data_IF_494798886257
#
_entry.id   IF_494798886257
#
_cell.length_a   1.000
_cell.length_b   1.000
_cell.length_c   1.000
_cell.angle_alpha   90.00
_cell.angle_beta   90.00
_cell.angle_gamma   90.00
#
_symmetry.space_group_name_H-M   'P 1'
#
loop_
_entity.id
_entity.type
_entity.pdbx_description
1 polymer ?
#
# COMPACT_ATOMS: atom_id res chain seq x y z
N UNK A 1 36.18 -28.08 0.59
CA UNK A 1 34.94 -28.55 1.12
C UNK A 1 34.28 -28.57 0.26
N UNK A 2 33.00 -29.52 0.04
CA UNK A 2 31.65 -29.39 -0.61
C UNK A 2 31.38 -28.16 -0.14
N UNK A 3 30.81 -27.19 -0.64
CA UNK A 3 29.73 -25.57 -0.23
C UNK A 3 28.88 -26.87 -0.50
N UNK A 4 28.46 -26.44 1.24
CA UNK A 4 26.74 -27.10 1.38
C UNK A 4 26.26 -26.03 2.21
N UNK A 5 24.85 -25.92 2.03
CA UNK A 5 23.83 -24.92 2.26
C UNK A 5 23.73 -25.12 3.89
N UNK A 6 23.45 -24.13 4.99
CA UNK A 6 23.21 -24.52 6.71
C UNK A 6 22.16 -25.01 6.78
N UNK A 7 21.09 -24.98 5.70
CA UNK A 7 20.12 -25.82 6.44
C UNK A 7 20.18 -27.21 5.59
N UNK A 8 21.31 -27.29 5.15
CA UNK A 8 21.87 -28.92 5.15
C UNK A 8 22.79 -29.34 5.97
N UNK A 9 23.24 -28.42 6.74
CA UNK A 9 23.98 -28.95 7.78
C UNK A 9 25.26 -28.53 7.50
N UNK A 10 25.41 -27.08 6.82
CA UNK A 10 26.60 -26.15 6.55
C UNK A 10 26.72 -25.26 7.79
N UNK A 11 28.22 -25.13 8.22
CA UNK A 11 28.01 -24.44 9.43
C UNK A 11 28.10 -23.14 10.12
N UNK A 12 28.50 -22.12 8.64
CA UNK A 12 28.61 -20.61 8.56
C UNK A 12 27.73 -19.91 7.04
N UNK A 13 26.66 -18.90 7.87
CA UNK A 13 25.82 -18.51 6.18
C UNK A 13 27.01 -17.96 5.81
N UNK A 14 26.33 -17.72 4.71
CA UNK A 14 26.95 -16.78 3.53
C UNK A 14 27.24 -14.81 3.73
N UNK A 15 25.87 -14.92 4.21
CA UNK A 15 25.86 -13.31 4.87
C UNK A 15 25.57 -13.19 6.05
N UNK A 16 26.52 -12.87 7.18
CA UNK A 16 26.80 -13.01 8.72
C UNK A 16 26.44 -11.49 9.02
N UNK A 17 25.92 -10.23 8.69
CA UNK A 17 25.65 -9.04 8.99
C UNK A 17 23.95 -9.27 8.88
N UNK A 18 23.56 -8.29 9.96
CA UNK A 18 21.92 -8.23 9.99
C UNK A 18 21.73 -7.02 9.68
N UNK A 19 20.40 -6.82 8.67
CA UNK A 19 20.00 -5.94 8.15
C UNK A 19 18.95 -5.01 9.02
N UNK A 20 19.77 -3.56 9.19
CA UNK A 20 18.80 -2.80 9.78
C UNK A 20 17.51 -2.29 8.90
N UNK A 21 16.21 -2.88 9.08
CA UNK A 21 15.18 -2.83 8.08
C UNK A 21 14.23 -2.19 8.52
N UNK A 22 14.41 -1.21 9.35
CA UNK A 22 13.69 -0.42 10.52
C UNK A 22 13.63 1.08 9.80
N UNK A 23 12.30 1.82 10.02
CA UNK A 23 12.18 3.15 9.51
C UNK A 23 13.09 4.00 10.09
N UNK A 24 13.40 4.72 9.42
CA UNK A 24 14.22 5.74 9.29
C UNK A 24 13.72 7.26 9.48
N UNK A 25 14.36 7.52 10.76
CA UNK A 25 13.65 8.59 11.90
C UNK A 25 15.28 9.67 11.97
N UNK A 26 15.13 10.51 11.84
CA UNK A 26 16.16 11.31 12.36
C UNK A 26 16.04 12.66 13.51
N UNK A 27 16.34 13.64 13.07
CA UNK A 27 17.00 14.71 14.39
C UNK A 27 15.43 15.84 13.77
N UNK A 28 15.30 15.82 12.98
CA UNK A 28 13.88 16.49 12.25
C UNK A 28 12.69 16.21 12.77
N UNK A 29 12.54 14.51 13.09
CA UNK A 29 11.04 13.81 13.18
C UNK A 29 11.39 14.44 15.03
N UNK A 30 12.45 14.14 15.88
CA UNK A 30 12.62 14.39 17.01
C UNK A 30 12.06 15.83 17.34
N UNK A 31 12.69 17.13 16.87
CA UNK A 31 12.35 18.66 17.09
C UNK A 31 10.90 18.78 16.37
N UNK A 32 10.45 18.37 15.63
CA UNK A 32 9.22 18.49 15.62
C UNK A 32 8.18 17.57 16.74
N UNK A 33 8.66 16.88 17.32
CA UNK A 33 7.82 16.28 18.06
C UNK A 33 7.95 16.60 19.84
N UNK A 34 9.30 17.44 19.74
CA UNK A 34 9.75 18.34 21.04
C UNK A 34 8.48 19.59 20.32
N UNK A 35 8.54 19.91 19.57
CA UNK A 35 7.54 21.63 19.27
C UNK A 35 6.44 20.93 19.59
N UNK A 36 5.66 20.20 18.99
CA UNK A 36 4.21 19.72 20.08
C UNK A 36 4.36 19.97 21.25
N UNK A 37 5.21 19.06 21.78
CA UNK A 37 5.05 18.80 23.13
C UNK A 37 5.22 20.08 24.42
N UNK A 38 5.91 20.93 23.46
CA UNK A 38 6.21 22.13 24.33
C UNK A 38 5.03 22.74 24.29
N UNK A 39 4.42 23.05 22.60
CA UNK A 39 2.73 23.43 22.69
C UNK A 39 1.93 23.80 23.60
N UNK A 40 2.13 22.37 24.60
CA UNK A 40 1.01 21.70 25.64
C UNK A 40 0.08 21.15 24.86
N UNK A 41 -0.32 21.35 23.62
CA UNK A 41 -1.31 20.63 22.61
C UNK A 41 -1.19 19.19 22.06
N UNK A 42 -1.21 17.97 22.36
CA UNK A 42 -0.96 16.98 21.57
C UNK A 42 -1.48 16.84 20.75
N UNK A 43 -3.23 16.95 20.55
CA UNK A 43 -4.07 16.64 19.92
C UNK A 43 -5.04 18.21 20.10
N UNK A 44 -5.25 18.88 18.77
CA UNK A 44 -6.00 19.88 19.05
C UNK A 44 -7.42 19.57 18.08
N UNK A 45 -8.15 18.33 17.90
CA UNK A 45 -9.86 18.15 18.00
C UNK A 45 -10.63 18.46 18.54
N UNK A 46 -11.71 19.34 18.49
CA UNK A 46 -12.58 18.98 19.32
C UNK A 46 -13.99 19.19 18.46
N UNK A 47 -14.88 18.07 19.04
CA UNK A 47 -16.21 17.52 18.56
C UNK A 47 -16.86 18.88 18.54
N UNK A 48 -16.80 19.87 18.74
CA UNK A 48 -18.43 21.45 18.55
C UNK A 48 -17.75 21.65 17.15
N UNK A 49 -18.40 22.86 17.36
CA UNK A 49 -18.44 23.56 15.70
C UNK A 49 -16.98 24.78 16.20
N UNK A 50 -16.57 25.19 14.87
CA UNK A 50 -15.21 26.08 14.54
C UNK A 50 -14.05 25.57 13.97
N UNK A 51 -13.21 25.94 14.00
CA UNK A 51 -11.51 25.51 13.68
C UNK A 51 -11.24 24.13 13.96
N UNK A 52 -11.40 24.24 15.04
CA UNK A 52 -10.81 22.72 15.97
C UNK A 52 -11.37 21.75 15.92
N UNK A 53 -12.32 21.74 15.16
CA UNK A 53 -13.43 20.69 14.42
C UNK A 53 -12.64 19.68 13.35
N UNK A 54 -11.87 20.68 12.81
CA UNK A 54 -10.61 20.33 11.23
C UNK A 54 -9.22 19.38 11.78
N UNK A 55 -9.28 20.14 13.02
CA UNK A 55 -7.77 19.40 13.64
C UNK A 55 -7.31 20.86 14.14
N UNK A 56 -6.08 19.95 14.57
CA UNK A 56 -4.88 20.90 15.17
C UNK A 56 -3.90 21.41 14.23
N UNK A 57 -3.06 22.28 14.29
CA UNK A 57 -2.14 22.74 13.54
C UNK A 57 -1.07 22.02 12.47
N UNK A 58 -0.92 21.00 13.07
CA UNK A 58 -0.20 19.78 12.65
C UNK A 58 -0.42 19.17 11.87
N UNK A 59 -2.04 18.74 11.99
CA UNK A 59 -3.08 17.98 11.03
C UNK A 59 -3.45 19.01 9.90
N UNK A 60 -3.48 20.31 10.09
CA UNK A 60 -3.69 21.63 8.91
C UNK A 60 -2.62 21.36 7.93
N UNK A 61 -1.20 21.73 8.91
CA UNK A 61 -0.15 21.86 8.18
C UNK A 61 0.24 20.73 7.31
N UNK A 62 -0.41 19.25 7.71
CA UNK A 62 -0.34 17.94 6.87
C UNK A 62 -1.07 17.85 5.63
N UNK A 63 -2.33 18.12 5.97
CA UNK A 63 -3.57 18.32 4.93
C UNK A 63 -3.08 19.24 3.82
N UNK A 64 -2.61 20.81 4.04
CA UNK A 64 -1.97 21.06 3.42
C UNK A 64 -0.64 21.09 2.54
N UNK A 65 0.34 20.49 2.79
CA UNK A 65 1.29 19.84 2.24
C UNK A 65 0.61 18.70 1.27
N UNK A 66 -0.03 17.49 1.52
CA UNK A 66 -0.61 16.76 0.76
C UNK A 66 -1.60 17.49 -0.38
N UNK A 67 -2.12 18.55 -0.24
CA UNK A 67 -2.96 19.52 -0.94
C UNK A 67 -1.60 20.25 -2.51
N UNK A 68 -0.55 20.70 -1.93
CA UNK A 68 0.26 21.33 -2.81
C UNK A 68 0.74 20.33 -3.34
N UNK A 69 1.35 19.53 -2.24
CA UNK A 69 2.47 17.93 -3.21
C UNK A 69 1.91 17.56 -4.85
N UNK A 70 -0.07 17.05 -4.54
CA UNK A 70 -0.58 16.35 -5.35
C UNK A 70 -1.36 17.51 -6.32
N UNK A 71 -1.28 18.11 -6.07
CA UNK A 71 -2.45 19.79 -6.90
C UNK A 71 -3.52 19.15 -6.78
N UNK A 72 -4.28 18.91 -5.70
CA UNK A 72 -5.21 18.62 -5.18
C UNK A 72 -6.47 19.79 -4.26
N UNK A 73 -7.39 20.22 -4.59
CA UNK A 73 -7.96 20.77 -3.68
C UNK A 73 -8.46 20.39 -1.99
N UNK A 74 -8.72 19.23 -1.39
CA UNK A 74 -8.94 18.66 -0.69
C UNK A 74 -8.29 17.32 -0.15
N UNK A 75 -7.57 17.42 1.17
CA UNK A 75 -6.76 16.33 1.81
C UNK A 75 -7.87 15.86 3.36
N UNK A 76 -7.54 14.88 3.75
CA UNK A 76 -8.22 14.78 4.87
C UNK A 76 -6.93 13.58 5.59
N UNK A 77 -6.65 14.19 6.69
CA UNK A 77 -5.81 13.28 7.69
C UNK A 77 -6.94 12.19 8.43
N UNK A 78 -6.37 11.15 8.74
CA UNK A 78 -6.92 9.89 9.52
C UNK A 78 -6.08 9.35 10.59
N UNK A 79 -6.20 8.54 11.58
CA UNK A 79 -5.04 7.96 12.34
C UNK A 79 -4.78 6.54 11.65
N UNK A 80 -5.28 5.85 10.45
CA UNK A 80 -5.01 5.35 9.80
C UNK A 80 -5.53 5.33 7.72
N UNK A 81 -5.00 4.57 7.19
CA UNK A 81 -5.28 4.16 5.84
C UNK A 81 -6.42 3.62 5.76
N UNK A 82 -6.81 2.55 6.71
CA UNK A 82 -8.15 1.25 7.15
C UNK A 82 -9.24 2.85 6.85
N UNK A 83 -9.16 3.49 7.80
CA UNK A 83 -9.80 4.59 8.55
C UNK A 83 -10.32 5.96 7.00
N UNK A 84 -9.16 6.07 6.76
CA UNK A 84 -9.80 6.56 5.79
C UNK A 84 -10.11 5.90 4.01
N UNK A 85 -9.99 4.71 4.51
CA UNK A 85 -10.50 3.72 3.32
C UNK A 85 -12.46 3.89 3.77
N UNK A 86 -12.86 3.53 4.94
CA UNK A 86 -13.72 3.52 5.46
C UNK A 86 -14.66 4.81 5.37
N UNK A 87 -13.86 6.08 5.62
CA UNK A 87 -14.51 7.51 5.57
C UNK A 87 -14.94 7.60 4.39
N UNK A 88 -14.05 7.13 2.91
CA UNK A 88 -14.02 7.54 1.74
C UNK A 88 -15.10 6.78 0.95
N UNK A 89 -15.15 5.24 1.05
CA UNK A 89 -16.74 4.83 1.11
C UNK A 89 -17.73 5.40 0.80
N UNK A 90 -17.69 5.46 2.24
CA UNK A 90 -19.03 5.89 3.00
C UNK A 90 -19.54 7.48 2.31
N UNK A 91 -18.34 7.92 2.73
CA UNK A 91 -18.16 9.21 1.96
C UNK A 91 -18.99 9.88 0.36
N UNK A 92 -18.48 8.34 -0.56
CA UNK A 92 -19.37 8.54 -1.90
C UNK A 92 -20.79 8.03 -1.78
N UNK A 93 -21.36 7.91 -0.43
CA UNK A 93 -22.55 7.42 -0.38
C UNK A 93 -23.08 5.91 -0.74
N UNK A 94 -21.53 5.20 -0.46
CA UNK A 94 -21.87 3.77 -0.58
C UNK A 94 -22.15 3.31 0.33
N UNK A 95 -22.96 2.36 0.92
CA UNK A 95 -23.54 1.44 1.66
C UNK A 95 -24.12 0.52 1.71
N UNK A 96 -25.01 0.23 2.55
CA UNK A 96 -25.93 -1.58 2.67
C UNK A 96 -26.74 -1.63 1.49
N UNK A 97 -26.72 -2.57 0.39
CA UNK A 97 -26.95 -2.81 -0.71
C UNK A 97 -26.34 -2.64 -2.37
N UNK A 98 -24.71 -1.93 -1.79
CA UNK A 98 -23.94 -1.83 -2.63
C UNK A 98 -22.98 -2.90 -2.73
N UNK A 99 -22.16 -2.68 -4.54
CA UNK A 99 -21.30 -3.26 -4.61
C UNK A 99 -19.89 -2.20 -4.54
N UNK A 100 -18.90 -3.11 -4.16
CA UNK A 100 -17.77 -2.57 -4.52
C UNK A 100 -16.87 -3.22 -5.30
N UNK A 101 -16.35 -3.24 -6.05
CA UNK A 101 -15.19 -4.20 -6.91
C UNK A 101 -13.58 -3.93 -6.34
N UNK A 102 -13.10 -5.04 -5.87
CA UNK A 102 -11.84 -4.62 -4.98
C UNK A 102 -10.85 -6.06 -5.33
N UNK A 103 -9.33 -6.07 -5.37
CA UNK A 103 -8.69 -7.04 -5.62
C UNK A 103 -8.55 -8.13 -4.97
N UNK A 104 -8.64 -8.93 -5.29
CA UNK A 104 -8.42 -11.14 -4.37
C UNK A 104 -7.42 -10.87 -3.60
N UNK A 105 -6.24 -10.42 -4.08
CA UNK A 105 -4.99 -9.97 -3.36
C UNK A 105 -4.12 -8.27 -3.28
N UNK A 106 -4.58 -8.21 -2.24
CA UNK A 106 -3.89 -7.02 -1.02
C UNK A 106 -3.85 -6.89 0.35
N UNK A 107 -3.70 -5.85 1.02
CA UNK A 107 -4.34 -5.95 2.69
C UNK A 107 -5.63 -6.09 2.79
N UNK A 108 -5.92 -6.91 3.92
CA UNK A 108 -7.35 -6.94 4.07
C UNK A 108 -8.35 -5.46 4.05
N UNK A 109 -7.37 -4.67 4.72
CA UNK A 109 -7.99 -3.15 4.32
C UNK A 109 -8.79 -2.93 3.50
N UNK A 110 -8.23 -3.27 2.35
CA UNK A 110 -8.68 -3.21 1.29
C UNK A 110 -10.31 -3.20 0.89
N UNK A 111 -10.79 -4.64 1.68
CA UNK A 111 -11.55 -4.87 1.39
C UNK A 111 -12.91 -4.79 2.73
N UNK A 112 -12.02 -4.87 3.98
CA UNK A 112 -13.07 -4.63 5.23
C UNK A 112 -13.15 -3.39 5.22
N UNK A 113 -12.66 -2.15 4.81
CA UNK A 113 -13.50 -0.72 4.98
C UNK A 113 -14.24 -1.01 3.96
N UNK A 114 -14.60 -1.45 2.95
CA UNK A 114 -16.53 -2.00 2.24
C UNK A 114 -17.13 -2.45 3.10
N UNK A 115 -17.07 -3.51 3.84
CA UNK A 115 -17.95 -3.99 4.51
C UNK A 115 -18.25 -3.27 6.18
N UNK A 116 -17.27 -2.71 6.76
CA UNK A 116 -17.34 -1.42 7.15
C UNK A 116 -18.52 -0.49 7.09
N UNK A 117 -18.95 0.06 6.08
CA UNK A 117 -19.55 1.25 4.96
C UNK A 117 -20.75 0.33 4.93
N UNK A 118 -21.21 -1.39 5.53
CA UNK A 118 -22.62 -1.79 5.15
C UNK A 118 -22.64 -2.42 4.02
N UNK A 119 -21.26 -2.40 2.68
CA UNK A 119 -21.36 -2.42 1.30
C UNK A 119 -20.72 -3.89 1.01
N UNK A 120 -21.06 -4.79 -0.20
CA UNK A 120 -20.73 -6.12 -0.44
C UNK A 120 -19.13 -5.68 -0.89
N UNK A 121 -18.19 -6.27 -0.62
CA UNK A 121 -17.10 -6.69 -1.76
C UNK A 121 -17.37 -7.46 -2.84
N UNK A 122 -16.61 -7.01 -3.71
CA UNK A 122 -17.20 -7.90 -4.95
C UNK A 122 -15.53 -8.26 -5.33
N UNK A 123 -14.78 -9.66 -5.20
CA UNK A 123 -13.54 -9.80 -5.79
C UNK A 123 -13.33 -10.05 -6.23
N UNK A 124 -12.18 -9.15 -7.36
CA UNK A 124 -11.51 -9.45 -8.60
C UNK A 124 -10.62 -10.56 -8.52
N UNK A 125 -9.83 -11.10 -9.53
CA UNK A 125 -8.54 -11.66 -9.75
C UNK A 125 -7.75 -10.66 -10.01
N UNK A 126 -6.47 -11.19 -9.55
CA UNK A 126 -5.45 -9.91 -10.27
C UNK A 126 -4.64 -10.50 -11.90
N UNK A 127 -3.93 -9.74 -12.01
CA UNK A 127 -3.28 -10.10 -13.62
C UNK A 127 -2.43 -11.19 -13.30
N UNK A 128 -2.72 -11.88 -14.77
CA UNK A 128 -1.45 -13.51 -14.71
C UNK A 128 0.06 -12.80 -14.45
N UNK A 129 0.77 -13.73 -13.35
CA UNK A 129 2.03 -13.30 -13.10
C UNK A 129 3.22 -13.56 -14.15
N UNK A 130 2.71 -13.82 -15.40
CA UNK A 130 3.46 -13.36 -16.78
C UNK A 130 3.57 -12.13 -16.52
N UNK A 131 2.58 -11.14 -16.64
CA UNK A 131 2.46 -9.36 -16.28
C UNK A 131 3.74 -9.54 -15.01
N UNK A 132 4.35 -8.04 -15.38
CA UNK A 132 4.42 -7.07 -14.27
C UNK A 132 4.09 -6.92 -13.50
N UNK A 133 2.72 -6.90 -14.00
CA UNK A 133 1.97 -5.90 -12.94
C UNK A 133 1.07 -7.01 -11.85
N UNK A 134 0.95 -6.59 -10.82
CA UNK A 134 0.10 -7.69 -9.67
C UNK A 134 -1.18 -7.13 -9.62
N UNK A 135 -1.07 -6.17 -9.93
CA UNK A 135 -2.84 -5.11 -9.68
C UNK A 135 -4.02 -5.74 -10.10
N UNK A 136 -4.92 -5.38 -9.75
CA UNK A 136 -6.49 -6.33 -10.20
C UNK A 136 -6.65 -6.21 -11.90
N UNK A 137 -7.42 -7.36 -12.05
CA UNK A 137 -7.36 -7.32 -13.81
C UNK A 137 -8.51 -6.52 -14.08
N UNK A 138 -8.08 -5.89 -14.84
CA UNK A 138 -9.32 -4.60 -16.01
C UNK A 138 -10.06 -5.40 -16.51
N UNK A 139 -9.51 -6.78 -17.10
CA UNK A 139 -10.03 -7.26 -18.45
C UNK A 139 -11.45 -7.81 -17.70
N UNK A 140 -11.66 -8.68 -16.33
CA UNK A 140 -12.52 -8.91 -15.99
C UNK A 140 -13.78 -8.34 -15.17
N UNK A 141 -13.17 -6.87 -15.59
CA UNK A 141 -14.57 -5.68 -14.43
C UNK A 141 -15.99 -6.09 -14.98
N UNK A 142 -15.74 -6.30 -16.28
CA UNK A 142 -16.98 -6.02 -17.12
C UNK A 142 -18.11 -7.53 -16.78
N UNK A 143 -17.02 -8.71 -15.94
CA UNK A 143 -18.21 -9.97 -15.54
C UNK A 143 -18.18 -9.74 -13.97
N UNK A 144 -17.71 -8.99 -13.19
CA UNK A 144 -18.36 -8.30 -11.94
C UNK A 144 -18.81 -7.31 -12.02
N UNK A 145 -19.05 -6.86 -12.79
CA UNK A 145 -20.09 -5.53 -13.10
C UNK A 145 -21.70 -5.91 -12.71
N UNK A 146 -22.38 -5.34 -11.87
CA UNK A 146 -24.02 -5.61 -10.97
C UNK A 146 -24.52 -4.20 -11.44
N UNK A 147 -25.93 -4.43 -11.40
CA UNK A 147 -26.67 -2.81 -11.11
C UNK A 147 -26.39 -2.20 -9.88
N UNK A 148 -25.80 -3.10 -8.75
CA UNK A 148 -25.63 -3.06 -7.42
C UNK A 148 -23.89 -1.97 -7.34
N UNK A 149 -23.13 -2.47 -8.15
CA UNK A 149 -22.47 -2.23 -8.10
C UNK A 149 -22.06 -0.45 -8.23
N UNK A 150 -21.15 0.34 -7.37
CA UNK A 150 -21.16 1.32 -6.78
C UNK A 150 -19.71 1.93 -6.98
N UNK A 151 -18.83 1.60 -7.61
CA UNK A 151 -17.11 1.70 -7.11
C UNK A 151 -16.13 0.79 -7.45
N UNK A 152 -15.30 1.17 -8.03
CA UNK A 152 -13.64 0.19 -8.10
C UNK A 152 -12.96 0.76 -6.69
N UNK A 153 -12.32 -0.25 -6.15
CA UNK A 153 -11.38 0.24 -5.32
C UNK A 153 -9.81 -0.48 -5.48
N UNK A 154 -9.03 0.39 -6.81
CA UNK A 154 -7.32 -0.17 -7.24
C UNK A 154 -6.87 -0.03 -5.61
N UNK A 155 -5.96 -1.24 -5.97
CA UNK A 155 -4.92 -0.65 -5.38
C UNK A 155 -3.32 -1.35 -6.01
N UNK A 156 -2.53 0.14 -5.61
CA UNK A 156 -1.35 0.01 -6.69
C UNK A 156 -0.44 -0.74 -6.07
N UNK A 157 -0.43 -2.09 -5.82
CA UNK A 157 0.45 -3.71 -5.01
C UNK A 157 1.56 -3.23 -5.32
N UNK A 158 2.43 -3.11 -4.45
CA UNK A 158 4.51 -3.35 -4.57
C UNK A 158 4.59 -1.66 -5.43
N UNK A 159 3.90 -0.99 -4.92
CA UNK A 159 4.14 0.24 -5.66
C UNK A 159 4.68 0.72 -7.31
N UNK A 160 3.94 -0.42 -7.90
CA UNK A 160 3.54 -0.46 -8.79
C UNK A 160 1.93 0.12 -9.78
N UNK A 161 1.97 0.82 -10.33
CA UNK A 161 0.54 1.88 -10.75
C UNK A 161 -0.31 0.39 -10.99
N UNK A 162 -1.50 0.16 -11.12
CA UNK A 162 -2.57 -0.51 -11.40
C UNK A 162 -2.73 0.32 -13.71
N UNK A 163 -3.39 -0.17 -14.35
CA UNK A 163 -3.49 -0.19 -15.49
C UNK A 163 -5.27 0.92 -15.60
N UNK A 164 -4.34 2.27 -15.19
CA UNK A 164 -5.39 3.26 -14.29
C UNK A 164 -6.58 2.92 -15.99
N UNK A 165 -5.84 3.54 -17.05
CA UNK A 165 -6.29 3.77 -18.54
C UNK A 165 -8.20 2.81 -18.56
N UNK A 166 -7.42 1.89 -18.27
CA UNK A 166 -8.66 0.52 -18.81
C UNK A 166 -9.58 0.40 -17.45
N UNK A 167 -9.12 0.73 -15.93
CA UNK A 167 -10.07 1.01 -14.98
C UNK A 167 -10.88 2.43 -15.24
N UNK A 168 -10.41 3.61 -15.20
CA UNK A 168 -11.07 5.13 -15.58
C UNK A 168 -12.06 4.93 -16.70
N UNK A 169 -11.61 4.00 -17.79
CA UNK A 169 -12.33 4.34 -19.33
C UNK A 169 -13.65 3.58 -18.60
N UNK A 170 -13.67 2.09 -18.37
CA UNK A 170 -14.68 1.39 -17.70
C UNK A 170 -15.47 1.94 -16.66
N UNK A 171 -15.05 2.86 -15.34
CA UNK A 171 -15.71 3.28 -14.68
C UNK A 171 -16.29 4.34 -15.01
N UNK A 172 -15.90 5.11 -15.95
CA UNK A 172 -16.67 6.59 -16.55
C UNK A 172 -18.02 5.74 -17.51
N UNK A 173 -17.48 4.52 -18.58
CA UNK A 173 -18.56 4.32 -19.11
C UNK A 173 -19.98 3.86 -18.48
N UNK A 174 -19.59 3.30 -17.09
CA UNK A 174 -20.66 2.71 -16.26
C UNK A 174 -20.87 3.53 -14.68
N UNK A 175 -20.83 4.42 -14.81
CA UNK A 175 -21.09 5.87 -13.83
C UNK A 175 -20.44 5.36 -12.43
N UNK A 176 -18.90 4.45 -12.25
CA UNK A 176 -18.52 4.29 -10.84
C UNK A 176 -17.82 5.07 -10.39
N UNK A 177 -17.62 5.26 -9.25
CA UNK A 177 -16.63 5.74 -8.73
C UNK A 177 -15.37 4.95 -8.38
N UNK A 178 -14.22 5.49 -8.66
CA UNK A 178 -12.79 5.12 -8.73
C UNK A 178 -12.22 5.57 -7.05
N UNK A 179 -11.62 4.85 -6.52
CA UNK A 179 -11.11 4.75 -4.91
C UNK A 179 -9.49 4.19 -5.20
N UNK A 180 -8.81 4.59 -5.01
CA UNK A 180 -6.92 4.29 -5.31
C UNK A 180 -6.48 4.19 -4.00
N UNK A 181 -6.24 2.72 -3.70
CA UNK A 181 -5.77 2.70 -2.33
C UNK A 181 -3.61 2.96 -2.68
N UNK A 182 -3.08 3.48 -2.33
CA UNK A 182 -2.06 4.29 -2.61
C UNK A 182 -1.06 4.26 -1.39
N UNK A 183 -1.68 2.96 -0.39
CA UNK A 183 -0.86 2.72 0.67
C UNK A 183 1.21 2.33 0.46
N UNK A 184 0.53 2.12 -0.65
CA UNK A 184 2.52 1.27 -1.49
C UNK A 184 2.72 2.10 -2.04
N UNK A 185 2.41 3.11 -2.59
CA UNK A 185 2.59 3.79 -4.08
C UNK A 185 3.03 5.47 -3.63
N UNK A 186 2.75 6.14 -2.33
CA UNK A 186 2.83 7.50 -2.11
C UNK A 186 4.06 8.14 -2.99
N UNK A 187 3.59 9.31 -3.96
CA UNK A 187 4.26 10.11 -4.99
C UNK A 187 4.86 9.30 -6.62
N UNK A 188 4.39 7.84 -6.69
CA UNK A 188 4.27 7.28 -8.02
C UNK A 188 3.78 7.57 -8.70
N UNK A 189 3.92 7.59 -9.84
CA UNK A 189 3.60 8.40 -11.37
C UNK A 189 2.78 7.16 -12.08
N UNK A 190 1.40 7.61 -13.21
CA UNK A 190 1.37 6.68 -13.96
C UNK A 190 0.78 7.80 -14.92
N UNK A 191 1.14 7.64 -16.13
CA UNK A 191 1.26 8.38 -17.24
C UNK A 191 0.96 10.44 -16.91
N UNK A 192 2.88 10.27 -16.26
CA UNK A 192 2.82 11.70 -15.34
C UNK A 192 1.75 12.32 -14.88
N UNK A 193 1.27 11.37 -14.27
CA UNK A 193 0.05 12.09 -13.18
C UNK A 193 0.62 11.07 -11.96
N UNK A 194 0.43 11.45 -10.43
CA UNK A 194 0.36 11.10 -9.46
C UNK A 194 -0.59 9.74 -9.54
N UNK A 195 -0.36 8.84 -8.49
CA UNK A 195 -1.28 7.44 -8.17
C UNK A 195 -2.20 8.39 -6.95
N UNK A 196 -3.66 7.73 -7.02
CA UNK A 196 -4.16 8.67 -6.01
C UNK A 196 -5.17 10.25 -6.37
N UNK A 197 -4.59 10.43 -7.41
CA UNK A 197 -4.88 11.88 -8.41
C UNK A 197 -5.84 11.43 -9.73
N UNK A 198 -5.95 9.51 -10.07
CA UNK A 198 -6.44 9.80 -10.96
C UNK A 198 -8.14 9.52 -10.93
N UNK A 199 -8.65 8.37 -9.93
CA UNK A 199 -9.78 8.39 -9.28
C UNK A 199 -10.70 9.46 -8.61
N UNK A 200 -11.37 9.30 -8.01
CA UNK A 200 -12.27 10.49 -7.24
C UNK A 200 -11.86 10.82 -5.90
N UNK A 201 -11.55 9.45 -5.03
CA UNK A 201 -10.42 9.90 -3.89
C UNK A 201 -8.98 8.67 -3.87
N UNK A 202 -7.92 9.04 -3.20
CA UNK A 202 -6.68 8.31 -3.18
C UNK A 202 -6.18 8.74 -1.61
N UNK A 203 -5.68 7.21 -1.29
CA UNK A 203 -5.63 6.75 0.32
C UNK A 203 -4.23 6.87 0.18
N UNK A 204 -3.48 7.56 1.05
CA UNK A 204 -2.22 7.44 1.95
C UNK A 204 -1.63 6.84 3.14
N UNK A 205 -0.89 6.23 3.24
CA UNK A 205 -0.58 5.12 4.98
C UNK A 205 0.44 6.05 5.16
N UNK A 206 0.34 6.33 6.85
CA UNK A 206 1.75 6.56 7.52
C UNK A 206 1.96 5.35 8.50
N UNK A 207 1.55 4.19 8.19
CA UNK A 207 1.69 2.98 9.32
C UNK A 207 3.27 2.74 9.35
N UNK A 208 4.04 2.26 10.24
CA UNK A 208 5.71 2.12 10.81
C UNK A 208 5.85 1.18 9.69
N UNK A 209 5.34 0.38 8.77
CA UNK A 209 6.42 -0.76 7.47
C UNK A 209 6.24 0.30 6.36
N UNK A 210 5.45 1.19 6.29
CA UNK A 210 5.33 2.47 4.98
C UNK A 210 6.81 3.58 4.24
N UNK A 211 6.88 3.85 3.06
CA UNK A 211 7.76 4.44 2.79
C UNK A 211 8.20 5.55 3.51
N UNK A 212 6.96 6.76 3.88
CA UNK A 212 7.01 7.35 4.95
C UNK A 212 6.12 7.11 5.97
N UNK A 213 6.92 7.71 7.14
CA UNK A 213 5.82 6.75 8.74
C UNK A 213 5.72 7.69 10.01
N UNK A 214 4.75 7.38 10.27
CA UNK A 214 4.48 8.25 11.79
C UNK A 214 3.83 7.33 12.57
N UNK A 215 4.58 6.33 12.44
CA UNK A 215 3.88 5.03 13.25
C UNK A 215 2.47 4.36 12.98
N UNK A 216 1.50 5.04 12.96
CA UNK A 216 0.55 5.55 12.55
C UNK A 216 -0.29 6.24 11.77
N UNK A 217 -1.23 6.22 10.77
CA UNK A 217 -1.65 7.48 10.26
C UNK A 217 -2.32 6.98 8.79
N UNK A 218 -3.18 7.98 8.25
CA UNK A 218 -3.30 7.65 7.11
C UNK A 218 -3.29 9.40 6.37
N UNK A 219 -3.95 9.45 4.94
CA UNK A 219 -4.40 10.40 4.42
C UNK A 219 -5.09 10.08 3.20
N UNK A 220 -6.71 10.84 3.29
CA UNK A 220 -7.30 10.57 1.82
C UNK A 220 -7.13 11.98 1.01
N UNK A 221 -6.95 11.70 0.18
CA UNK A 221 -7.13 13.21 -1.11
C UNK A 221 -8.32 13.32 -1.97
N UNK A 222 -8.96 13.85 -2.08
CA UNK A 222 -10.40 13.93 -2.40
C UNK A 222 -10.65 15.04 -3.98
N UNK A 223 -11.36 14.89 -5.10
CA UNK A 223 -11.81 15.97 -6.16
C UNK A 223 -13.18 16.20 -6.01
N UNK A 224 -13.68 16.23 -4.69
CA UNK A 224 -14.94 17.09 -4.72
C UNK A 224 -15.06 17.44 -2.86
N UNK A 225 -15.75 18.05 -3.12
CA UNK A 225 -15.56 19.10 -2.08
C UNK A 225 -16.34 18.57 -0.89
N UNK A 226 -17.30 17.79 -1.20
CA UNK A 226 -19.23 17.18 -0.45
C UNK A 226 -18.17 16.23 0.30
N UNK A 227 -17.38 15.26 -0.54
CA UNK A 227 -16.85 14.05 -0.26
C UNK A 227 -15.69 14.33 0.80
N UNK A 228 -14.93 15.42 0.27
CA UNK A 228 -13.94 15.55 1.54
C UNK A 228 -14.73 16.22 2.86
N UNK A 229 -15.54 17.02 3.14
CA UNK A 229 -16.03 17.59 4.06
C UNK A 229 -16.89 16.43 4.99
N UNK A 230 -17.94 15.28 4.12
CA UNK A 230 -18.39 14.28 4.42
C UNK A 230 -17.75 13.10 5.47
N UNK A 231 -15.78 13.04 4.84
CA UNK A 231 -14.90 12.48 5.28
C UNK A 231 -14.42 13.36 6.73
N UNK A 232 -14.10 14.71 6.77
CA UNK A 232 -13.73 15.36 7.85
C UNK A 232 -15.13 15.10 9.03
N UNK A 233 -16.16 15.07 8.87
CA UNK A 233 -17.25 14.55 9.64
C UNK A 233 -16.79 13.01 10.12
N UNK A 234 -16.77 12.19 8.80
CA UNK A 234 -16.68 10.80 10.09
C UNK A 234 -16.09 10.57 10.75
N UNK A 235 -14.42 11.16 10.53
CA UNK A 235 -13.53 11.23 11.27
C UNK A 235 -13.60 11.82 12.72
N UNK A 236 -14.34 12.77 12.63
CA UNK A 236 -14.58 13.39 14.47
C UNK A 236 -15.93 13.56 14.57
N UNK A 237 -16.52 12.67 14.64
CA UNK A 237 -17.98 12.54 15.79
C UNK A 237 -19.48 13.01 14.35
N UNK A 238 -19.32 13.03 13.64
CA UNK A 238 -20.34 13.64 12.65
C UNK A 238 -21.65 13.96 13.16
N UNK A 239 -22.28 12.90 13.63
CA UNK A 239 -23.52 12.97 14.28
C UNK A 239 -23.70 14.40 15.32
N UNK A 240 -22.85 14.59 16.11
CA UNK A 240 -22.63 16.16 16.57
C UNK A 240 -22.71 17.03 16.09
N UNK A 241 -22.59 16.95 14.39
CA UNK A 241 -22.15 18.24 14.13
C UNK A 241 -22.94 18.43 12.76
N UNK A 242 -23.46 17.40 12.37
CA UNK A 242 -24.24 17.92 10.70
C UNK A 242 -25.26 18.95 10.84
N UNK A 243 -26.07 19.13 11.28
CA UNK A 243 -26.84 19.95 11.44
C UNK A 243 -25.80 21.88 11.46
N UNK A 244 -24.86 22.02 11.42
CA UNK A 244 -23.82 22.62 11.08
C UNK A 244 -23.47 22.83 9.85
N UNK A 245 -23.37 21.73 9.53
CA UNK A 245 -23.10 21.30 7.68
C UNK A 245 -24.21 20.95 7.10
N UNK A 246 -25.42 21.41 6.41
CA UNK A 246 -26.86 21.17 5.74
C UNK A 246 -25.97 20.75 4.35
N UNK A 247 -25.01 21.46 4.43
CA UNK A 247 -24.61 21.08 2.29
C UNK A 247 -23.73 19.67 2.13
N UNK A 248 -23.50 19.09 3.44
CA UNK A 248 -22.78 17.85 3.66
C UNK A 248 -23.95 16.93 2.91
N UNK A 249 -25.08 17.16 2.82
CA UNK A 249 -26.49 16.38 2.35
C UNK A 249 -26.76 14.83 2.96
N UNK A 250 -26.13 14.55 4.18
CA UNK A 250 -26.28 13.60 4.60
C UNK A 250 -27.29 13.47 6.04
N UNK A 251 -28.18 12.89 6.28
CA UNK A 251 -29.17 12.44 7.01
C UNK A 251 -28.52 11.31 7.65
N UNK A 252 -28.53 10.76 8.83
CA UNK A 252 -28.11 9.65 9.60
C UNK A 252 -26.51 9.14 9.67
N UNK A 253 -25.55 10.15 9.02
CA UNK A 253 -24.15 10.23 9.30
C UNK A 253 -23.80 9.37 10.40
N UNK A 254 -22.94 8.24 10.57
CA UNK A 254 -22.06 7.61 11.78
C UNK A 254 -20.86 8.41 11.66
N UNK A 255 -20.12 8.86 12.82
CA UNK A 255 -19.07 9.68 13.04
C UNK A 255 -18.34 8.38 13.71
N UNK A 256 -16.69 8.73 13.68
CA UNK A 256 -15.93 7.63 14.37
C UNK A 256 -14.88 8.68 15.30
N UNK A 257 -14.11 7.83 15.47
CA UNK A 257 -12.77 8.77 16.81
C UNK A 257 -11.64 8.44 15.62
N UNK A 258 -11.61 8.79 14.15
CA UNK A 258 -10.45 8.57 13.60
C UNK A 258 -9.42 9.52 13.35
N UNK A 259 -8.79 10.41 14.96
CA UNK A 259 -8.58 11.40 14.47
C UNK A 259 -7.02 11.43 14.34
N UNK A 260 -6.24 11.58 14.02
CA UNK A 260 -4.86 11.36 13.94
C UNK A 260 -4.43 12.92 14.83
N UNK A 261 -3.62 12.37 15.82
CA UNK A 261 -2.79 13.49 16.87
C UNK A 261 -1.88 14.24 15.89
N UNK A 262 -1.92 15.30 16.68
CA UNK A 262 -0.67 16.50 15.82
C UNK A 262 0.70 16.37 16.23
N UNK A 263 1.03 14.85 16.96
CA UNK A 263 2.27 14.57 17.77
C UNK A 263 2.34 13.35 16.33
N UNK A 264 1.55 12.54 15.60
CA UNK A 264 1.66 11.65 14.47
C UNK A 264 1.92 12.77 13.24
N UNK A 265 1.31 13.93 13.13
CA UNK A 265 0.69 14.55 11.96
C UNK A 265 2.48 15.21 12.06
N UNK A 266 3.02 15.61 13.03
CA UNK A 266 4.27 16.35 13.16
C UNK A 266 5.33 15.71 12.66
N UNK A 267 5.42 13.96 13.29
CA UNK A 267 6.26 13.00 12.51
C UNK A 267 5.95 12.75 10.87
N UNK A 268 4.93 12.49 10.58
CA UNK A 268 4.12 12.47 9.28
C UNK A 268 4.94 14.10 8.48
N UNK A 269 4.30 14.88 8.59
CA UNK A 269 5.17 16.02 8.03
C UNK A 269 6.73 15.97 7.96
N UNK A 270 7.19 15.91 8.39
CA UNK A 270 9.23 15.46 8.56
C UNK A 270 8.91 14.74 7.36
N UNK A 271 8.30 13.12 7.72
CA UNK A 271 8.85 12.45 7.06
C UNK A 271 8.28 12.38 5.18
N UNK A 272 7.07 13.28 5.19
CA UNK A 272 6.76 13.01 3.57
C UNK A 272 7.81 14.29 3.14
N UNK A 273 8.06 15.55 3.86
CA UNK A 273 9.62 16.29 3.55
C UNK A 273 10.42 15.55 2.69
N UNK A 274 10.49 14.38 2.79
CA UNK A 274 11.50 13.44 2.00
C UNK A 274 11.15 12.57 1.34
N UNK A 275 9.89 12.42 1.31
CA UNK A 275 9.50 11.51 -0.07
C UNK A 275 10.08 11.10 -0.87
N UNK A 276 10.49 12.32 -1.73
CA UNK A 276 10.87 12.04 -3.19
C UNK A 276 12.72 11.45 -2.69
N UNK A 277 13.28 11.61 -1.93
CA UNK A 277 14.43 11.42 -1.52
C UNK A 277 14.07 9.33 -1.38
N UNK A 278 13.34 9.43 -0.65
CA UNK A 278 13.12 8.29 -0.45
C UNK A 278 12.76 7.08 -1.66
N UNK A 279 11.50 7.72 -2.73
CA UNK A 279 11.32 7.10 -3.64
C UNK A 279 12.65 6.70 -4.51
N UNK A 280 13.36 8.09 -4.64
CA UNK A 280 14.76 8.03 -5.64
C UNK A 280 15.77 7.18 -4.83
N UNK A 281 15.99 6.90 -3.78
CA UNK A 281 17.12 5.69 -2.97
C UNK A 281 16.49 4.34 -3.14
N UNK A 282 15.11 4.07 -2.85
CA UNK A 282 14.36 2.67 -3.69
C UNK A 282 14.42 2.44 -5.22
N UNK A 283 14.61 3.23 -5.90
CA UNK A 283 14.68 3.22 -7.62
C UNK A 283 15.75 2.53 -7.76
N UNK A 284 16.78 3.49 -7.19
CA UNK A 284 18.12 3.21 -7.42
C UNK A 284 18.68 1.98 -6.88
N UNK A 285 18.29 1.46 -5.56
CA UNK A 285 18.36 0.21 -5.08
C UNK A 285 17.62 -0.70 -5.73
N UNK A 286 16.73 -0.60 -6.43
CA UNK A 286 16.00 -2.01 -7.37
C UNK A 286 16.10 -2.01 -8.68
N UNK A 287 16.92 -0.89 -9.15
CA UNK A 287 17.36 -1.01 -10.64
C UNK A 287 18.56 -1.92 -10.31
N UNK A 288 19.58 -1.33 -9.37
CA UNK A 288 20.94 -2.16 -8.96
C UNK A 288 20.72 -4.11 -9.10
N UNK A 289 19.60 -3.98 -8.34
CA UNK A 289 19.21 -5.37 -7.72
C UNK A 289 17.99 -6.18 -8.82
N UNK A 290 17.53 -5.49 -9.99
CA UNK A 290 17.32 -6.07 -10.97
C UNK A 290 18.16 -5.86 -12.06
N UNK A 291 19.09 -5.27 -12.03
CA UNK A 291 20.53 -6.00 -13.82
C UNK A 291 20.90 -7.37 -12.58
N UNK A 292 21.23 -7.43 -11.42
CA UNK A 292 22.17 -8.24 -10.98
C UNK A 292 21.10 -9.59 -11.02
N UNK A 293 19.64 -9.45 -10.84
CA UNK A 293 18.91 -10.66 -10.69
C UNK A 293 18.23 -11.17 -12.33
N UNK A 294 18.75 -10.45 -13.04
CA UNK A 294 18.36 -10.52 -14.57
C UNK A 294 19.34 -11.84 -14.91
N UNK A 295 20.37 -12.03 -14.16
CA UNK A 295 21.66 -12.61 -14.58
C UNK A 295 21.50 -14.33 -13.83
N UNK A 296 20.36 -14.36 -12.39
CA UNK A 296 20.06 -15.96 -12.09
C UNK A 296 18.99 -16.23 -12.63
N UNK A 297 19.10 -17.11 -13.47
CA UNK A 297 17.93 -17.88 -14.14
C UNK A 297 17.18 -19.02 -12.97
N UNK A 298 15.93 -18.60 -13.43
CA UNK A 298 15.34 -19.15 -12.52
C UNK A 298 14.31 -18.51 -11.11
N UNK A 299 14.80 -17.07 -11.57
CA UNK A 299 14.42 -16.26 -10.49
C UNK A 299 14.01 -15.24 -11.44
N UNK A 300 12.73 -14.47 -11.61
CA UNK A 300 12.25 -13.08 -12.50
C UNK A 300 12.22 -12.04 -11.80
N UNK A 301 12.68 -10.85 -12.11
CA UNK A 301 12.27 -10.01 -11.54
C UNK A 301 11.38 -8.54 -12.34
N UNK A 302 11.38 -7.43 -11.46
CA UNK A 302 10.32 -6.42 -12.40
C UNK A 302 11.23 -6.33 -13.95
N UNK A 303 10.84 -6.64 -14.71
CA UNK A 303 11.50 -6.76 -16.79
C UNK A 303 11.43 -5.04 -16.66
N UNK A 304 11.79 -3.98 -16.14
CA UNK A 304 11.65 -2.88 -16.66
C UNK A 304 12.56 -1.90 -15.91
N UNK A 305 13.21 -1.08 -16.34
CA UNK A 305 14.18 0.30 -15.50
C UNK A 305 13.03 0.50 -14.57
N UNK A 306 13.56 0.85 -13.59
CA UNK A 306 12.69 1.14 -12.42
C UNK A 306 12.37 3.00 -12.21
N UNK A 307 11.85 3.44 -12.27
CA UNK A 307 11.02 4.98 -12.48
C UNK A 307 10.15 5.63 -11.43
N UNK A 308 10.04 7.18 -11.02
CA UNK A 308 8.87 7.44 -10.72
C UNK A 308 7.34 6.40 -11.02
N UNK A 309 7.50 6.06 -12.55
CA UNK A 309 6.06 5.74 -13.06
C UNK A 309 6.25 4.02 -12.43
N UNK A 310 6.98 3.27 -11.36
CA UNK A 310 6.98 2.19 -11.34
C UNK A 310 7.97 1.81 -10.16
N UNK A 311 8.00 2.42 -9.16
CA UNK A 311 8.85 2.39 -7.77
C UNK A 311 8.51 1.00 -7.25
N UNK A 312 9.11 0.80 -6.76
CA UNK A 312 8.75 -0.14 -5.75
C UNK A 312 8.76 0.06 -4.48
N UNK A 313 7.95 -0.37 -3.80
CA UNK A 313 7.76 -0.93 -2.17
C UNK A 313 8.18 -1.55 -1.39
N UNK A 314 7.93 -3.04 -2.04
CA UNK A 314 8.53 -4.23 -1.85
C UNK A 314 8.53 -4.95 -3.34
N UNK A 315 10.46 -5.05 -3.06
CA UNK A 315 10.32 -5.83 -4.65
C UNK A 315 10.31 -7.26 -4.91
N UNK A 316 9.49 -7.68 -5.98
CA UNK A 316 9.07 -9.16 -5.89
C UNK A 316 9.21 -9.78 -7.08
N UNK A 317 9.75 -11.03 -6.32
CA UNK A 317 10.73 -11.56 -7.32
C UNK A 317 9.68 -12.83 -7.68
N UNK A 318 9.43 -13.41 -8.95
CA UNK A 318 8.79 -14.75 -9.37
C UNK A 318 9.97 -15.80 -9.31
N UNK A 319 9.41 -16.65 -8.83
CA UNK A 319 9.91 -18.19 -8.57
C UNK A 319 9.71 -19.09 -9.23
N UNK A 320 10.59 -19.36 -10.58
CA UNK A 320 10.12 -20.94 -11.65
C UNK A 320 10.25 -21.83 -11.13
N UNK A 321 9.83 -22.62 -10.78
CA UNK A 321 9.51 -23.69 -9.98
C UNK A 321 10.52 -24.84 -11.17
N UNK A 322 10.15 -25.10 -12.16
CA UNK A 322 10.79 -25.64 -13.49
C UNK A 322 12.12 -25.69 -13.17
N UNK A 323 12.80 -24.89 -12.97
CA UNK A 323 14.34 -24.28 -12.66
C UNK A 323 14.85 -25.11 -11.88
N UNK A 324 13.91 -25.21 -10.00
CA UNK A 324 14.80 -26.02 -8.95
C UNK A 324 14.21 -27.42 -8.33
N UNK A 325 14.82 -28.03 -7.39
CA UNK A 325 14.72 -29.53 -7.38
C UNK A 325 14.06 -28.91 -6.14
N UNK A 326 13.58 -28.06 -5.53
CA UNK A 326 12.82 -27.43 -4.31
C UNK A 326 11.58 -26.68 -4.63
N UNK A 327 10.88 -26.50 -3.87
CA UNK A 327 9.53 -25.12 -3.49
C UNK A 327 9.93 -24.15 -3.45
N UNK A 328 9.61 -23.26 -3.31
CA UNK A 328 9.65 -21.86 -3.07
C UNK A 328 9.76 -21.50 -1.88
N UNK A 329 9.19 -22.59 -0.96
CA UNK A 329 9.27 -22.14 0.79
C UNK A 329 10.96 -22.59 1.30
N UNK A 330 10.81 -23.57 0.76
CA UNK A 330 12.55 -24.33 0.82
C UNK A 330 13.57 -23.24 0.36
N UNK A 331 13.23 -22.66 -0.88
CA UNK A 331 14.13 -22.11 -1.53
C UNK A 331 14.12 -20.98 -0.83
N UNK A 332 13.24 -20.28 0.14
CA UNK A 332 13.62 -19.14 0.57
C UNK A 332 13.96 -19.69 2.00
N UNK A 333 13.46 -20.40 2.92
CA UNK A 333 14.34 -20.81 4.20
C UNK A 333 15.22 -21.26 4.31
N UNK A 334 15.93 -21.47 2.53
CA UNK A 334 17.78 -21.63 2.39
C UNK A 334 18.36 -20.52 2.10
N UNK A 335 17.40 -19.54 2.00
CA UNK A 335 18.70 -18.22 1.23
C UNK A 335 18.20 -17.90 3.09
N UNK A 336 17.21 -17.68 4.08
CA UNK A 336 17.18 -16.88 5.02
C UNK A 336 18.29 -17.69 6.19
N UNK A 337 18.57 -19.01 5.66
CA UNK A 337 19.56 -19.59 7.16
C UNK A 337 21.05 -19.07 6.18
N UNK A 338 21.15 -18.66 4.91
CA UNK A 338 22.04 -18.16 4.09
C UNK A 338 22.51 -16.57 4.96
N UNK A 339 21.66 -15.72 5.41
CA UNK A 339 21.71 -14.57 5.87
C UNK A 339 20.91 -13.39 5.02
N UNK A 340 20.05 -14.21 3.80
CA UNK A 340 19.47 -13.04 2.97
C UNK A 340 17.99 -12.58 3.33
N UNK A 341 17.81 -11.45 3.43
CA UNK A 341 16.32 -10.80 3.96
C UNK A 341 15.29 -10.92 2.82
N UNK A 342 15.13 -12.34 2.72
CA UNK A 342 13.68 -12.45 1.75
C UNK A 342 12.41 -13.28 2.43
N UNK A 343 10.92 -13.29 1.78
CA UNK A 343 10.02 -13.40 2.54
C UNK A 343 8.72 -14.13 1.53
N UNK A 344 8.47 -15.65 1.71
CA UNK A 344 7.67 -16.20 1.21
C UNK A 344 6.24 -15.43 0.37
N UNK A 345 5.97 -15.34 -0.24
CA UNK A 345 4.42 -14.20 -0.35
C UNK A 345 4.44 -12.84 -0.48
N UNK A 346 3.58 -12.55 -0.28
CA UNK A 346 3.36 -11.29 0.52
C UNK A 346 1.77 -11.18 2.16
N UNK A 347 1.42 -10.25 1.94
CA UNK A 347 0.08 -11.14 2.82
C UNK A 347 -0.94 -11.85 2.28
N UNK A 348 -1.49 -12.98 2.76
CA UNK A 348 -2.84 -14.10 2.64
C UNK A 348 -3.35 -13.36 1.53
N UNK A 349 -4.16 -13.81 0.13
CA UNK A 349 -4.99 -13.33 -0.19
C UNK A 349 -6.28 -13.06 0.57
N UNK A 350 -6.75 -11.97 0.16
CA UNK A 350 -8.22 -11.62 1.01
C UNK A 350 -9.16 -12.77 1.41
N UNK A 351 -9.52 -13.17 -0.11
CA UNK A 351 -10.22 -14.21 -0.38
C UNK A 351 -9.85 -15.43 -0.01
N UNK A 352 -9.11 -15.63 1.01
CA UNK A 352 -8.37 -16.72 1.65
C UNK A 352 -8.75 -16.68 3.29
N UNK A 353 -9.43 -15.76 3.61
CA UNK A 353 -9.56 -15.35 5.14
C UNK A 353 -10.78 -15.40 5.06
N UNK A 354 -11.05 -16.10 6.94
CA UNK A 354 -12.39 -16.46 6.82
C UNK A 354 -13.50 -15.85 6.62
N UNK A 355 -13.21 -14.13 7.10
CA UNK A 355 -14.48 -13.31 6.97
C UNK A 355 -14.82 -13.19 5.62
N UNK A 356 -14.00 -13.43 4.17
CA UNK A 356 -14.79 -12.77 3.20
C UNK A 356 -15.55 -14.53 2.82
N UNK A 357 -15.31 -15.35 3.63
CA UNK A 357 -15.98 -17.07 2.89
C UNK A 357 -17.12 -16.34 1.93
N UNK A 358 -17.94 -15.88 2.60
CA UNK A 358 -19.38 -15.49 2.10
C UNK A 358 -19.47 -14.62 0.68
N UNK A 359 -18.08 -14.00 0.73
CA UNK A 359 -18.26 -12.92 -0.33
C UNK A 359 -17.60 -13.93 -2.03
N UNK A 360 -17.36 -15.03 -2.20
CA UNK A 360 -16.42 -15.14 -2.92
C UNK A 360 -17.08 -15.63 -4.25
N UNK A 361 -18.56 -16.42 -4.01
CA UNK A 361 -19.52 -16.69 -5.07
C UNK A 361 -18.17 -18.15 -5.91
N UNK A 362 -18.60 -18.19 -6.77
CA UNK A 362 -18.33 -19.33 -7.56
C UNK A 362 -16.98 -18.58 -8.11
N UNK A 363 -16.29 -17.74 -8.02
CA UNK A 363 -14.84 -17.66 -9.04
C UNK A 363 -13.45 -18.44 -7.56
N UNK A 364 -12.34 -19.04 -8.29
CA UNK A 364 -11.57 -19.73 -8.05
C UNK A 364 -10.09 -18.60 -7.54
N UNK A 365 -9.60 -17.65 -8.30
CA UNK A 365 -8.89 -16.85 -8.03
C UNK A 365 -7.86 -17.33 -8.09
N UNK A 366 -7.22 -18.02 -9.32
CA UNK A 366 -5.89 -19.01 -9.52
C UNK A 366 -4.81 -17.86 -9.24
N UNK A 367 -5.08 -17.06 -9.86
CA UNK A 367 -3.93 -15.96 -10.15
C UNK A 367 -3.12 -15.76 -8.63
N UNK A 368 -4.18 -14.90 -7.84
CA UNK A 368 -4.05 -14.45 -6.28
C UNK A 368 -3.39 -15.82 -5.81
N UNK A 369 -3.81 -16.42 -5.64
CA UNK A 369 -3.55 -17.93 -4.94
C UNK A 369 -2.49 -18.29 -5.20
N UNK A 370 -2.26 -18.61 -6.69
CA UNK A 370 -0.89 -18.96 -7.02
C UNK A 370 0.00 -18.42 -7.25
N UNK A 371 0.02 -16.95 -7.07
CA UNK A 371 1.12 -15.81 -7.13
C UNK A 371 1.88 -15.72 -5.56
N UNK A 372 0.63 -15.76 -4.04
CA UNK A 372 1.04 -16.04 -3.19
C UNK A 372 1.41 -16.85 -2.53
N UNK A 373 1.25 -18.86 -2.56
CA UNK A 373 1.47 -19.88 -2.08
C UNK A 373 2.78 -20.21 -2.75
N UNK A 374 3.07 -20.35 -4.22
CA UNK A 374 4.29 -21.23 -5.36
C UNK A 374 5.09 -20.46 -5.72
N UNK A 375 4.67 -19.14 -6.22
CA UNK A 375 5.29 -18.15 -6.78
C UNK A 375 6.06 -16.80 -6.40
N UNK A 376 5.82 -16.24 -5.36
CA UNK A 376 5.90 -14.66 -5.03
C UNK A 376 7.05 -14.73 -4.28
N UNK A 377 8.22 -14.20 -4.28
CA UNK A 377 9.48 -14.00 -3.09
C UNK A 377 9.28 -12.66 -2.90
N UNK A 378 9.09 -12.07 -1.79
CA UNK A 378 9.23 -10.33 -1.30
C UNK A 378 10.68 -10.26 -0.67
N UNK A 379 11.09 -9.13 -1.33
CA UNK A 379 12.34 -8.76 -1.16
C UNK A 379 12.38 -7.32 -0.43
N UNK A 380 12.44 -6.96 0.43
CA UNK A 380 11.84 -5.51 1.61
C UNK A 380 12.95 -5.03 1.54
N UNK A 381 15.06 -5.47 1.13
CA UNK A 381 15.99 -4.54 1.70
C UNK A 381 15.88 -3.37 0.72
N UNK A 382 15.01 -3.35 -0.48
CA UNK A 382 15.43 -2.46 -1.64
C UNK A 382 14.83 -1.14 -1.15
N UNK A 383 14.39 -1.08 0.12
CA UNK A 383 13.60 0.53 0.60
C UNK A 383 14.34 0.32 2.06
N UNK A 384 15.32 0.74 2.32
CA UNK A 384 15.97 0.86 3.47
C UNK A 384 17.23 1.38 3.50
N UNK A 385 17.36 2.56 3.93
CA UNK A 385 18.53 4.03 4.36
C UNK A 385 19.79 3.44 4.28
N UNK A 386 19.32 1.91 5.44
CA UNK A 386 20.86 1.60 5.54
C UNK A 386 21.46 0.26 4.65
N UNK A 387 20.65 -0.31 3.39
CA UNK A 387 20.99 -0.80 2.17
C UNK A 387 22.09 -0.01 1.54
N UNK A 388 23.59 -0.63 1.33
CA UNK A 388 24.25 0.22 0.52
C UNK A 388 24.24 -0.49 -1.23
N UNK A 389 24.47 0.22 -1.93
CA UNK A 389 24.82 -1.17 -2.96
C UNK A 389 26.03 -1.93 -3.17
N UNK A 390 26.88 -1.89 -2.07
CA UNK A 390 27.12 -3.33 -1.68
C UNK A 390 26.94 -4.17 -0.96
N UNK A 391 25.39 -3.49 -0.05
CA UNK A 391 25.02 -4.70 0.36
C UNK A 391 23.82 -5.78 -0.41
N UNK A 392 23.51 -4.75 -1.90
CA UNK A 392 22.81 -5.62 -3.01
C UNK A 392 23.53 -6.01 -3.71
N UNK A 393 25.10 -5.79 -4.13
CA UNK A 393 26.30 -6.91 -4.57
C UNK A 393 26.20 -8.32 -3.72
N UNK A 394 26.30 -8.11 -2.48
CA UNK A 394 26.44 -9.37 -1.62
C UNK A 394 25.29 -10.24 -1.11
N UNK A 395 24.23 -9.28 -1.21
CA UNK A 395 23.12 -10.49 -1.48
C UNK A 395 22.39 -10.86 -2.94
N UNK A 396 23.29 -10.44 -3.80
CA UNK A 396 23.08 -10.98 -4.87
C UNK A 396 23.86 -12.03 -5.35
N UNK A 397 25.08 -12.40 -4.74
CA UNK A 397 25.84 -12.89 -4.46
C UNK A 397 25.46 -14.52 -4.15
N UNK A 398 24.78 -14.08 -2.83
CA UNK A 398 24.30 -14.88 -1.92
C UNK A 398 23.05 -15.67 -2.39
N UNK A 399 22.54 -14.83 -3.28
CA UNK A 399 21.16 -16.10 -4.02
C UNK A 399 21.91 -16.51 -5.27
N UNK A 400 22.71 -16.17 -6.02
CA UNK A 400 23.12 -16.97 -6.72
C UNK A 400 24.28 -18.24 -6.21
N UNK A 401 24.77 -17.70 -4.92
CA UNK A 401 25.11 -18.84 -4.09
C UNK A 401 24.21 -20.19 -4.28
N UNK A 402 23.06 -19.61 -3.34
CA UNK A 402 21.72 -20.24 -2.96
C UNK A 402 21.33 -21.52 -4.63
N UNK A 403 21.26 -20.56 -5.46
CA UNK A 403 20.50 -21.24 -6.70
C UNK A 403 21.42 -22.45 -7.11
N UNK A 404 23.04 -22.04 -7.08
CA UNK A 404 23.59 -22.64 -7.67
C UNK A 404 23.63 -24.30 -6.82
N UNK A 405 23.42 -24.36 -5.64
CA UNK A 405 23.02 -25.25 -5.07
C UNK A 405 21.70 -26.44 -4.98
N UNK A 406 20.79 -25.65 -5.13
CA UNK A 406 19.05 -25.88 -5.92
C UNK A 406 18.79 -26.16 -6.94
N UNK A 407 19.39 -25.92 -7.78
CA UNK A 407 19.12 -26.02 -9.40
C UNK A 407 18.96 -27.25 -9.42
N UNK A 408 18.29 -27.25 -10.99
CA UNK A 408 18.23 -28.99 -11.02
C UNK A 408 19.56 -29.35 -12.33
#
# INVERSE_FOLDING_TARGET
>A
MKKQLVIEGGNVPFIKQEFDLGATYSEEESAAIQEVISSGTISGFVANSGQKFFGGPKVIELEQLFKEYFDVDYAVASNSATSSLHCAISSLGIGPGDEVIVPALSMSASATSIIMSGATPVFIDIEDSSSTSFNLNASQLKEKLSDKTKAILVVHLFGIPAQMDEVMLFAKENNLFVIEDCAQSPGILFNSKYTGTLGDVGIFSFNQSKTMSSGEGGVAIAKDENVALRMQLMRNHAEAMIEDFPQAKMENLIGYNYRITDLEAAVAIEQFKKLDKFNSRKIDLANEFSIRLEKIEGLRGINKILSKENAVFIYPIIFQKEFFSVDRDYFVEACQKEGIPLVPGYTKPIVDLPLFKDYLGKDDFENARSLHYERLISAKFCHHKNVSNQDIDMISDAIEYVVSLLKK
#
